data_IF_795585571107
#
_entry.id   IF_795585571107
#
_cell.length_a   1.000
_cell.length_b   1.000
_cell.length_c   1.000
_cell.angle_alpha   90.00
_cell.angle_beta   90.00
_cell.angle_gamma   90.00
#
_symmetry.space_group_name_H-M   'P 1'
#
loop_
_entity.id
_entity.type
_entity.pdbx_description
1 polymer ?
#
# COMPACT_ATOMS: atom_id res chain seq x y z
N UNK A 1 17.16 -2.27 17.55
CA UNK A 1 18.02 -2.16 16.42
C UNK A 1 17.26 -1.61 15.54
N UNK A 2 18.16 -1.27 14.56
CA UNK A 2 18.14 0.21 13.66
C UNK A 2 18.12 -0.64 11.96
N UNK A 3 17.61 -0.10 11.05
CA UNK A 3 17.89 -0.35 9.73
C UNK A 3 17.54 1.17 8.76
N UNK A 4 18.45 1.06 8.03
CA UNK A 4 18.64 1.98 7.09
C UNK A 4 18.02 1.74 5.69
N UNK A 5 17.42 0.77 5.66
CA UNK A 5 16.42 0.56 5.00
C UNK A 5 15.39 -0.44 5.04
N UNK A 6 13.96 -0.62 4.73
CA UNK A 6 13.35 -1.58 4.75
C UNK A 6 12.53 -1.82 3.61
N UNK A 7 12.05 -3.13 3.31
CA UNK A 7 11.53 -3.35 1.81
C UNK A 7 10.42 -4.59 1.80
N UNK A 8 9.36 -4.46 1.38
CA UNK A 8 8.36 -5.19 1.34
C UNK A 8 7.32 -5.49 0.35
N UNK A 9 7.62 -6.29 -0.38
CA UNK A 9 7.35 -6.51 -1.38
C UNK A 9 6.01 -7.83 -1.40
N UNK A 10 4.83 -7.09 -2.01
CA UNK A 10 3.58 -8.12 -1.95
C UNK A 10 3.02 -9.04 -0.67
N UNK A 11 3.44 -8.26 0.47
CA UNK A 11 3.06 -8.44 2.20
C UNK A 11 1.70 -7.62 2.01
N UNK A 12 1.53 -6.25 2.53
CA UNK A 12 0.71 -5.63 2.58
C UNK A 12 -0.59 -5.77 1.46
N UNK A 13 -0.42 -6.44 -0.08
CA UNK A 13 -1.39 -6.62 -0.43
C UNK A 13 -2.09 -7.97 -0.45
N UNK A 14 -1.99 -8.21 0.78
CA UNK A 14 -2.47 -9.72 1.61
C UNK A 14 -2.47 -9.29 2.94
N UNK A 15 -2.79 -8.35 3.46
CA UNK A 15 -3.03 -7.80 5.10
C UNK A 15 -4.15 -6.88 5.06
N UNK A 16 -4.72 -7.02 6.02
CA UNK A 16 -6.31 -6.64 6.10
C UNK A 16 -6.10 -5.12 7.27
N UNK A 17 -6.63 -4.00 7.08
CA UNK A 17 -6.04 -2.47 7.74
C UNK A 17 -5.65 -2.82 9.18
N UNK A 18 -5.96 -3.79 10.20
CA UNK A 18 -5.35 -3.37 11.69
C UNK A 18 -4.11 -3.92 11.10
N UNK A 19 -3.91 -4.97 10.31
CA UNK A 19 -2.53 -5.85 10.47
C UNK A 19 -1.47 -4.95 10.02
N UNK A 20 -1.53 -3.94 8.83
CA UNK A 20 -0.93 -3.28 7.72
C UNK A 20 -0.88 -1.92 8.70
N UNK A 21 -1.89 -1.75 9.62
CA UNK A 21 -1.05 -0.58 10.81
C UNK A 21 -0.68 -0.48 11.68
N UNK A 22 -0.43 -1.89 12.13
CA UNK A 22 0.47 -2.84 13.05
C UNK A 22 1.74 -3.14 12.70
N UNK A 23 1.87 -3.19 11.01
CA UNK A 23 2.97 -3.53 10.47
C UNK A 23 3.97 -2.19 10.35
N UNK A 24 3.10 -1.26 10.04
CA UNK A 24 3.72 0.01 9.68
C UNK A 24 4.25 0.75 10.80
N UNK A 25 3.55 0.62 12.15
CA UNK A 25 4.30 1.75 13.17
C UNK A 25 5.85 0.17 13.68
N UNK A 26 5.95 -0.85 13.14
CA UNK A 26 7.33 -1.76 13.64
C UNK A 26 7.97 -1.32 12.77
N UNK A 27 7.56 -0.87 11.30
CA UNK A 27 8.61 -0.10 10.53
C UNK A 27 9.16 0.71 11.08
N UNK A 28 8.77 1.71 11.23
CA UNK A 28 8.82 3.07 11.46
C UNK A 28 9.82 2.66 13.03
N UNK A 29 9.56 2.02 13.75
CA UNK A 29 10.13 1.72 15.19
C UNK A 29 11.57 1.17 14.36
N UNK A 30 11.83 0.41 13.22
CA UNK A 30 13.05 -0.42 13.26
C UNK A 30 13.63 0.60 12.47
N UNK A 31 12.99 1.46 11.58
CA UNK A 31 14.06 2.35 10.76
C UNK A 31 14.97 3.38 11.52
N UNK A 32 16.25 3.35 11.05
CA UNK A 32 17.20 4.72 12.10
C UNK A 32 16.07 6.00 11.43
N UNK A 33 16.21 6.86 11.86
CA UNK A 33 16.04 8.44 11.85
C UNK A 33 16.44 8.47 10.31
N UNK A 34 16.02 8.75 9.41
CA UNK A 34 16.49 9.40 7.98
C UNK A 34 17.04 8.14 7.49
N UNK A 35 15.77 6.98 7.56
CA UNK A 35 15.96 5.51 7.23
C UNK A 35 14.82 5.04 6.36
N UNK A 36 14.99 4.60 5.04
CA UNK A 36 13.80 4.98 4.23
C UNK A 36 13.21 3.11 4.26
N UNK A 37 11.70 3.01 3.70
CA UNK A 37 10.88 2.05 3.19
C UNK A 37 10.95 2.46 1.98
N UNK A 38 10.28 1.23 1.37
CA UNK A 38 10.18 0.66 -0.01
C UNK A 38 8.85 -0.38 0.26
N UNK A 39 7.24 -0.23 -0.05
CA UNK A 39 6.56 -0.57 0.31
C UNK A 39 5.62 -0.92 -1.43
N UNK A 40 5.27 -2.06 -1.84
CA UNK A 40 3.85 -1.89 -2.11
C UNK A 40 2.56 -2.49 -2.30
N UNK A 41 1.86 -2.05 -3.24
CA UNK A 41 0.68 -1.86 -2.45
C UNK A 41 -0.13 -2.31 -4.24
N UNK A 42 -1.84 -2.21 -4.01
CA UNK A 42 -2.97 -2.45 -4.62
C UNK A 42 -3.75 -1.17 -4.47
N UNK A 43 -3.01 0.59 -4.90
CA UNK A 43 -3.77 1.35 -4.35
C UNK A 43 -4.82 2.10 -5.40
N UNK A 44 -6.19 2.14 -4.90
CA UNK A 44 -7.58 3.03 -4.99
C UNK A 44 -7.01 4.33 -5.59
N UNK A 45 -7.22 4.33 -6.62
CA UNK A 45 -7.14 6.17 -6.73
C UNK A 45 -8.34 6.24 -7.59
N UNK A 46 -9.03 7.56 -8.35
CA UNK A 46 -10.15 7.78 -9.26
C UNK A 46 -9.58 6.97 -10.31
N UNK A 47 -8.94 7.06 -10.86
CA UNK A 47 -8.59 5.89 -12.29
C UNK A 47 -9.27 4.79 -11.99
N UNK A 48 -8.62 3.74 -10.87
CA UNK A 48 -8.63 2.32 -10.33
C UNK A 48 -9.72 2.00 -10.43
N UNK A 49 -11.04 3.03 -9.22
CA UNK A 49 -12.27 2.65 -8.76
C UNK A 49 -12.88 3.25 -9.93
N UNK A 50 -12.76 3.88 -10.71
CA UNK A 50 -13.39 3.59 -12.26
C UNK A 50 -13.35 2.53 -13.16
N UNK A 51 -12.10 1.89 -12.87
CA UNK A 51 -12.11 0.38 -13.93
C UNK A 51 -12.72 -0.53 -12.94
N UNK A 52 -12.81 -0.69 -11.88
CA UNK A 52 -13.53 -1.20 -11.21
C UNK A 52 -15.10 -1.28 -11.57
N UNK A 53 -15.46 -0.42 -11.21
CA UNK A 53 -16.91 0.22 -11.79
C UNK A 53 -17.00 -0.49 -12.98
N UNK A 54 -16.31 0.03 -13.97
CA UNK A 54 -16.81 -0.51 -15.11
C UNK A 54 -16.49 -1.87 -15.32
N UNK A 55 -15.87 -2.89 -14.51
CA UNK A 55 -15.53 -3.75 -14.90
C UNK A 55 -13.92 -4.10 -16.25
N UNK A 56 -13.38 -3.26 -15.84
CA UNK A 56 -12.28 -3.32 -16.91
C UNK A 56 -11.04 -3.71 -15.68
N UNK A 57 -11.40 -4.11 -14.76
CA UNK A 57 -10.07 -3.96 -14.15
C UNK A 57 -9.72 -5.60 -13.98
N UNK A 58 -8.18 -5.63 -14.17
CA UNK A 58 -7.77 -7.32 -14.00
C UNK A 58 -7.66 -7.76 -12.69
N UNK A 59 -7.77 -7.16 -11.94
CA UNK A 59 -8.01 -7.20 -10.79
C UNK A 59 -9.63 -6.85 -10.02
N UNK A 60 -10.72 -8.18 -9.87
CA UNK A 60 -12.27 -7.72 -9.67
C UNK A 60 -12.17 -7.23 -8.42
N UNK A 61 -11.52 -5.95 -7.42
CA UNK A 61 -11.84 -5.76 -6.01
C UNK A 61 -13.22 -5.38 -6.09
N UNK A 62 -14.00 -6.31 -5.39
CA UNK A 62 -15.47 -5.91 -5.36
C UNK A 62 -15.98 -5.87 -4.44
N UNK A 63 -15.20 -6.26 -3.35
CA UNK A 63 -16.02 -6.89 -1.62
C UNK A 63 -15.19 -5.34 -1.34
N UNK A 64 -16.49 -4.41 -0.71
CA UNK A 64 -16.03 -3.49 -0.08
C UNK A 64 -15.81 -3.52 1.58
N UNK A 65 -14.46 -2.56 1.81
CA UNK A 65 -14.14 -2.49 3.42
C UNK A 65 -14.17 -1.09 3.66
N UNK A 66 -14.09 -0.52 5.14
CA UNK A 66 -13.51 0.72 5.24
C UNK A 66 -12.31 1.05 4.94
N UNK A 67 -12.01 1.87 4.03
CA UNK A 67 -10.43 2.24 3.29
C UNK A 67 -10.00 1.52 2.40
N UNK A 68 -10.74 0.23 2.09
CA UNK A 68 -9.94 -0.86 1.47
C UNK A 68 -10.87 -1.59 0.59
N UNK A 69 -10.60 -2.10 -0.77
CA UNK A 69 -11.59 -3.43 -1.00
C UNK A 69 -10.83 -4.80 -1.46
N UNK A 70 -11.36 -6.05 -1.29
CA UNK A 70 -10.90 -7.09 -1.50
C UNK A 70 -11.38 -7.75 -2.77
N UNK A 71 -10.80 -8.93 -3.34
CA UNK A 71 -11.20 -9.85 -4.12
C UNK A 71 -12.18 -10.52 -3.61
N UNK A 72 -12.22 -11.02 -2.69
CA UNK A 72 -13.23 -12.11 -1.64
C UNK A 72 -13.64 -11.36 -0.45
N UNK A 73 -14.72 -11.88 0.01
CA UNK A 73 -15.41 -11.33 1.18
C UNK A 73 -15.13 -12.59 1.89
N UNK A 74 -15.04 -14.00 1.23
CA UNK A 74 -14.78 -14.59 2.76
C UNK A 74 -13.35 -15.52 3.08
N UNK A 75 -12.34 -14.60 1.77
CA UNK A 75 -10.83 -15.08 2.23
C UNK A 75 -10.38 -13.69 1.55
N UNK A 76 -10.37 -12.50 2.38
CA UNK A 76 -10.18 -10.52 1.80
C UNK A 76 -8.82 -10.95 1.68
N UNK A 77 -8.04 -11.43 2.67
CA UNK A 77 -6.37 -11.55 2.45
C UNK A 77 -5.75 -12.03 1.10
N UNK A 78 -6.62 -12.90 -0.12
CA UNK A 78 -6.28 -13.30 -1.22
C UNK A 78 -5.97 -12.02 -2.03
N UNK A 79 -6.19 -10.63 -1.67
CA UNK A 79 -5.72 -9.60 -2.33
C UNK A 79 -6.87 -8.21 -1.79
N UNK A 80 -5.84 -7.68 -1.06
CA UNK A 80 -6.19 -6.30 -0.79
C UNK A 80 -5.96 -4.93 -1.51
N UNK A 81 -6.56 -3.91 -1.60
CA UNK A 81 -6.53 -2.72 -2.37
C UNK A 81 -6.86 -1.66 -1.38
N UNK A 82 -5.88 -0.67 -1.09
CA UNK A 82 -6.45 0.44 0.09
C UNK A 82 -6.36 1.49 -0.60
N UNK A 83 -7.65 2.79 -0.19
CA UNK A 83 -7.72 3.88 -0.33
C UNK A 83 -6.20 4.75 -0.72
N UNK A 84 -5.65 5.41 -1.37
CA UNK A 84 -4.83 6.06 -1.59
C UNK A 84 -4.20 7.14 -0.16
N UNK A 85 -5.46 7.94 -0.19
CA UNK A 85 -5.69 8.68 0.97
C UNK A 85 -5.68 7.86 2.35
N UNK A 86 -5.97 7.17 2.10
CA UNK A 86 -5.88 6.13 3.76
C UNK A 86 -4.36 5.79 4.21
N UNK A 87 -3.77 5.29 3.14
CA UNK A 87 -2.38 5.02 3.26
C UNK A 87 -2.22 6.26 3.55
N UNK A 88 -1.45 7.30 2.70
CA UNK A 88 -1.05 8.83 3.35
C UNK A 88 -1.22 9.06 4.63
N UNK A 89 -2.92 8.99 4.99
CA UNK A 89 -2.71 9.45 6.33
C UNK A 89 -1.87 7.93 7.61
N UNK A 90 -1.84 6.75 7.48
CA UNK A 90 -1.40 5.92 8.04
C UNK A 90 0.50 6.67 7.58
N UNK A 91 1.05 6.77 7.04
CA UNK A 91 2.35 7.62 6.83
C UNK A 91 2.33 9.01 7.75
N UNK A 92 1.97 9.83 7.33
CA UNK A 92 1.58 10.91 8.63
C UNK A 92 1.66 10.61 9.87
N UNK A 93 0.66 10.05 10.28
CA UNK A 93 0.55 9.03 11.66
C UNK A 93 1.77 8.26 12.23
N UNK A 94 2.44 8.35 11.15
CA UNK A 94 3.95 7.37 11.95
C UNK A 94 4.75 7.83 11.68
N UNK A 95 4.84 9.45 10.93
CA UNK A 95 5.82 10.02 10.84
C UNK A 95 6.99 9.71 9.84
N UNK A 96 6.65 9.50 8.82
CA UNK A 96 7.00 8.96 7.77
C UNK A 96 6.51 9.64 6.33
N UNK A 97 7.74 10.17 6.02
CA UNK A 97 7.14 11.32 4.88
C UNK A 97 7.49 10.24 3.41
N UNK A 98 6.76 10.51 3.02
CA UNK A 98 6.38 10.05 1.38
C UNK A 98 7.11 10.62 0.48
N UNK A 99 8.15 9.99 -0.11
CA UNK A 99 9.19 10.43 -1.24
C UNK A 99 8.57 10.56 -2.39
N UNK A 100 7.71 12.00 -3.52
CA UNK A 100 6.96 11.66 -4.38
C UNK A 100 7.97 11.99 -5.29
N UNK A 101 7.21 11.21 -6.66
CA UNK A 101 5.95 10.75 -6.61
C UNK A 101 5.83 9.19 -6.64
N UNK A 102 4.99 8.78 -6.35
CA UNK A 102 4.31 7.70 -6.05
C UNK A 102 4.33 6.86 -7.23
N UNK A 103 5.50 5.64 -7.55
CA UNK A 103 5.36 5.01 -8.52
C UNK A 103 4.26 4.22 -8.39
N UNK A 104 2.89 4.38 -10.04
CA UNK A 104 2.02 3.54 -10.15
C UNK A 104 1.95 2.75 -10.96
N UNK A 105 1.29 1.09 -10.51
CA UNK A 105 2.10 0.50 -11.89
C UNK A 105 0.57 -0.32 -12.61
N UNK A 106 0.56 -1.52 -12.83
CA UNK A 106 -0.26 -1.27 -14.36
C UNK A 106 -1.47 -2.70 -13.93
N UNK A 107 -1.56 -2.91 -12.34
CA UNK A 107 -2.34 -4.04 -11.88
C UNK A 107 -3.69 -3.66 -12.44
N UNK A 108 -4.57 -2.48 -12.39
CA UNK A 108 -5.95 -2.71 -12.95
C UNK A 108 -6.25 -2.46 -14.67
N UNK A 109 -4.96 -2.99 -15.39
CA UNK A 109 -5.26 -3.25 -16.74
C UNK A 109 -4.04 -4.25 -17.26
N UNK A 110 -3.02 -4.48 -16.64
CA UNK A 110 -1.99 -5.70 -17.37
C UNK A 110 -1.29 -6.00 -15.58
N UNK A 111 -1.69 -7.24 -15.24
CA UNK A 111 -1.61 -7.45 -14.11
C UNK A 111 0.15 -8.57 -14.56
N UNK A 112 0.09 -8.85 -15.70
CA UNK A 112 0.99 -9.84 -16.49
C UNK A 112 2.55 -9.07 -16.13
N UNK A 113 2.65 -7.39 -16.36
CA UNK A 113 3.96 -6.62 -15.63
C UNK A 113 4.40 -7.31 -14.92
N UNK A 114 5.57 -6.64 -14.84
CA UNK A 114 6.83 -7.11 -13.97
C UNK A 114 6.22 -6.01 -13.14
N UNK A 115 6.26 -4.63 -13.37
CA UNK A 115 6.13 -3.73 -12.12
C UNK A 115 4.31 -3.43 -11.71
N UNK A 116 3.47 -4.79 -11.45
CA UNK A 116 2.01 -4.39 -11.32
C UNK A 116 1.73 -3.91 -10.04
N UNK A 117 2.29 -3.57 -8.93
CA UNK A 117 1.86 -2.98 -8.14
C UNK A 117 2.63 -1.73 -7.98
N UNK A 118 1.83 -0.83 -7.06
CA UNK A 118 2.03 0.32 -7.22
C UNK A 118 3.56 0.54 -5.87
N UNK A 119 4.61 1.22 -5.90
CA UNK A 119 5.23 1.34 -5.24
C UNK A 119 5.05 3.19 -4.47
N UNK A 120 5.40 2.68 -2.69
CA UNK A 120 5.63 4.02 -2.42
C UNK A 120 6.64 3.42 -1.07
N UNK A 121 7.70 4.74 -1.68
CA UNK A 121 8.54 5.22 -1.07
C UNK A 121 8.96 6.71 0.07
N UNK A 122 9.09 5.91 1.19
CA UNK A 122 8.73 7.00 3.07
C UNK A 122 10.34 6.89 3.42
N UNK A 123 10.21 8.27 3.87
CA UNK A 123 11.65 8.83 4.92
C UNK A 123 10.93 8.73 6.46
N UNK A 124 11.66 7.85 7.21
CA UNK A 124 11.35 8.22 8.50
C UNK A 124 11.86 9.68 8.64
N UNK A 125 11.21 10.47 9.77
CA UNK A 125 11.50 12.06 10.05
C UNK A 125 12.27 11.78 10.82
N UNK A 126 13.53 12.83 11.51
CA UNK A 126 14.55 12.91 12.45
C UNK A 126 13.82 13.23 13.51
N UNK A 127 14.27 13.19 14.54
CA UNK A 127 13.16 13.84 15.76
C UNK A 127 13.99 15.05 15.80
N UNK A 128 13.03 15.90 16.66
CA UNK A 128 13.48 17.40 16.47
C UNK A 128 14.16 17.98 17.62
#
# INVERSE_FOLDING_TARGET
>A
MSFDFVFLGSVFTHMLPQEVERYLSEIKRVLKAGGKSLITYFLLTSKTLNRIERGDSTLPFTYNGRGFKAVSDKVPEIAVAYDESYIRSLYVNNRLTLIEPIKYGTWSYDFSDFEYQDFVVAQKLKPI
#
